data_IF_707001250028
#
_entry.id   IF_707001250028
#
_cell.length_a   1.000
_cell.length_b   1.000
_cell.length_c   1.000
_cell.angle_alpha   90.00
_cell.angle_beta   90.00
_cell.angle_gamma   90.00
#
_symmetry.space_group_name_H-M   'P 1'
#
loop_
_entity.id
_entity.type
_entity.pdbx_description
1 polymer ?
#
# COMPACT_ATOMS: atom_id res chain seq x y z
N UNK A 1 18.58 -1.64 18.44
CA UNK A 1 18.40 -0.97 16.72
C UNK A 1 16.73 -0.69 16.60
N UNK A 2 15.96 -1.49 17.46
CA UNK A 2 14.49 -0.90 17.33
C UNK A 2 14.05 0.35 17.93
N UNK A 3 14.83 0.64 19.05
CA UNK A 3 14.78 2.07 19.98
C UNK A 3 15.14 3.13 18.87
N UNK A 4 16.72 2.86 17.69
CA UNK A 4 16.77 4.00 16.79
C UNK A 4 16.02 3.57 15.45
N UNK A 5 15.69 3.08 15.53
CA UNK A 5 14.35 3.10 13.85
C UNK A 5 12.86 3.03 14.00
N UNK A 6 12.07 2.67 14.83
CA UNK A 6 11.26 2.58 15.55
C UNK A 6 10.68 3.61 15.67
N UNK A 7 9.39 4.28 14.96
CA UNK A 7 8.88 5.60 14.65
C UNK A 7 9.71 6.31 13.91
N UNK A 8 10.54 6.61 13.47
CA UNK A 8 11.02 7.35 12.59
C UNK A 8 10.63 7.94 10.82
N UNK A 9 10.18 7.03 10.53
CA UNK A 9 9.07 6.89 9.26
C UNK A 9 8.00 7.24 9.48
N UNK A 10 7.23 6.41 10.54
CA UNK A 10 5.94 6.89 11.07
C UNK A 10 5.88 7.41 12.14
N UNK A 11 6.07 9.17 12.21
CA UNK A 11 5.79 9.54 13.48
C UNK A 11 4.73 9.21 14.29
N UNK A 12 4.36 9.91 15.59
CA UNK A 12 3.26 10.04 16.28
C UNK A 12 2.29 10.94 15.58
N UNK A 13 2.79 11.67 15.06
CA UNK A 13 1.95 12.62 14.88
C UNK A 13 1.04 12.49 12.94
N UNK A 14 1.91 11.73 12.15
CA UNK A 14 1.38 11.08 11.17
C UNK A 14 0.33 11.79 11.02
N UNK A 15 -0.96 10.61 11.56
CA UNK A 15 -2.31 11.21 11.46
C UNK A 15 -2.74 10.07 12.48
N UNK A 16 -4.34 10.24 13.11
CA UNK A 16 -5.13 9.71 13.81
C UNK A 16 -4.78 8.53 14.29
N UNK A 17 -4.97 7.22 13.37
CA UNK A 17 -4.29 6.03 13.45
C UNK A 17 -3.20 6.06 13.70
N UNK A 18 -2.28 6.44 13.05
CA UNK A 18 -0.94 6.23 13.11
C UNK A 18 -0.50 6.32 14.93
N UNK A 19 -1.49 7.90 15.34
CA UNK A 19 -1.04 8.01 16.73
C UNK A 19 -1.75 6.98 17.53
N UNK A 20 -2.85 6.50 17.04
CA UNK A 20 -3.56 5.60 18.18
C UNK A 20 -2.77 3.99 18.28
N UNK A 21 -2.51 3.74 16.58
CA UNK A 21 -1.68 2.56 16.98
C UNK A 21 -0.25 2.95 18.19
N UNK A 22 0.25 3.73 17.94
CA UNK A 22 1.66 4.07 18.51
C UNK A 22 1.40 4.26 19.97
N UNK A 23 -0.35 4.53 20.30
CA UNK A 23 -0.41 4.77 21.93
C UNK A 23 -0.98 3.09 22.46
N UNK A 24 -1.17 1.93 21.12
CA UNK A 24 -2.27 1.08 21.82
C UNK A 24 -1.56 -0.35 21.60
N UNK A 25 -0.44 -0.33 19.92
CA UNK A 25 -0.30 -1.42 19.59
C UNK A 25 0.59 -2.47 20.94
N UNK A 26 0.23 -3.86 20.66
CA UNK A 26 0.82 -4.72 21.71
C UNK A 26 1.62 -5.69 20.78
N UNK A 27 2.21 -6.19 19.51
CA UNK A 27 2.59 -6.99 18.51
C UNK A 27 2.98 -6.22 17.37
N UNK A 28 3.77 -7.32 16.73
CA UNK A 28 4.40 -6.57 15.00
C UNK A 28 5.37 -7.70 15.00
N UNK A 29 6.14 -7.07 13.77
CA UNK A 29 7.00 -7.66 13.56
C UNK A 29 8.34 -7.00 13.37
N UNK A 30 9.68 -7.18 13.94
CA UNK A 30 11.14 -6.94 13.19
C UNK A 30 11.50 -7.71 12.74
N UNK A 31 12.15 -7.11 11.82
CA UNK A 31 13.20 -7.68 10.91
C UNK A 31 14.69 -6.74 10.86
N UNK A 32 15.49 -7.23 10.46
CA UNK A 32 17.23 -6.81 10.34
C UNK A 32 17.71 -7.41 9.63
N UNK A 33 18.17 -7.15 8.52
CA UNK A 33 18.75 -7.48 7.29
C UNK A 33 20.40 -7.15 7.59
N UNK A 34 21.23 -7.89 7.80
CA UNK A 34 22.80 -7.33 8.48
C UNK A 34 23.42 -6.78 6.83
N UNK A 35 24.43 -5.66 7.26
CA UNK A 35 25.57 -5.71 5.63
C UNK A 35 25.66 -6.75 4.72
N UNK A 36 25.16 -6.63 3.29
CA UNK A 36 26.02 -7.36 2.28
C UNK A 36 24.70 -8.66 2.12
N UNK A 37 24.06 -9.14 3.35
CA UNK A 37 23.48 -10.56 3.09
C UNK A 37 21.91 -10.34 2.25
N UNK A 38 22.17 -11.06 1.18
CA UNK A 38 20.55 -11.80 0.55
C UNK A 38 19.85 -12.64 1.74
N UNK A 39 18.96 -12.34 2.01
CA UNK A 39 17.64 -13.07 2.50
C UNK A 39 17.61 -14.45 1.61
N UNK A 40 18.08 -15.53 2.03
CA UNK A 40 17.64 -16.58 0.91
C UNK A 40 16.59 -17.05 0.30
N UNK A 41 15.50 -16.80 1.16
CA UNK A 41 14.31 -17.36 1.15
C UNK A 41 12.96 -15.76 1.92
N UNK A 42 11.75 -16.03 1.18
CA UNK A 42 10.91 -15.09 1.47
C UNK A 42 10.30 -15.22 3.15
N UNK A 43 10.34 -14.00 3.78
CA UNK A 43 10.22 -13.92 5.28
C UNK A 43 8.32 -13.81 5.62
N UNK A 44 7.79 -14.17 5.84
CA UNK A 44 6.30 -14.63 6.05
C UNK A 44 5.91 -13.89 7.23
N UNK A 45 4.54 -13.38 7.71
CA UNK A 45 4.05 -13.04 8.55
C UNK A 45 2.79 -13.54 8.49
N UNK A 46 1.78 -13.77 9.20
CA UNK A 46 0.17 -14.55 9.21
C UNK A 46 -0.14 -13.07 10.35
N UNK A 47 -1.56 -12.33 10.24
CA UNK A 47 -1.75 -12.03 11.59
C UNK A 47 -3.31 -12.27 11.53
N UNK A 48 -3.96 -12.64 12.63
CA UNK A 48 -5.20 -13.58 12.39
C UNK A 48 -6.29 -12.69 13.83
N UNK A 49 -7.39 -12.33 13.29
CA UNK A 49 -8.32 -11.65 14.50
C UNK A 49 -8.99 -12.85 15.28
N UNK A 50 -9.04 -13.39 16.04
CA UNK A 50 -9.48 -14.49 16.45
C UNK A 50 -10.81 -14.05 17.97
N UNK A 51 -10.31 -12.72 18.84
CA UNK A 51 -11.47 -12.44 19.46
C UNK A 51 -12.11 -11.41 18.86
N UNK A 52 -13.63 -11.53 19.65
CA UNK A 52 -14.62 -10.81 19.48
C UNK A 52 -14.77 -9.48 20.02
N UNK A 53 -15.06 -8.21 19.31
CA UNK A 53 -15.34 -6.76 20.34
C UNK A 53 -13.98 -6.30 20.66
N UNK A 54 -12.96 -6.47 19.41
CA UNK A 54 -11.32 -6.50 19.81
C UNK A 54 -10.88 -5.61 18.30
N UNK A 55 -10.06 -5.10 18.59
CA UNK A 55 -9.32 -4.01 17.45
C UNK A 55 -7.93 -4.80 17.10
N UNK A 56 -7.73 -5.35 16.40
CA UNK A 56 -6.05 -5.84 16.64
C UNK A 56 -4.92 -4.27 15.85
N UNK A 57 -4.13 -3.81 16.45
CA UNK A 57 -3.57 -2.88 16.33
C UNK A 57 -1.56 -3.27 16.61
N UNK A 58 -0.78 -3.48 15.14
CA UNK A 58 0.30 -4.44 15.13
C UNK A 58 1.07 -2.81 14.22
N UNK A 59 2.41 -3.18 14.52
CA UNK A 59 3.68 -2.49 14.41
C UNK A 59 4.37 -3.31 13.64
N UNK A 60 4.76 -3.48 12.16
CA UNK A 60 6.01 -3.84 11.90
C UNK A 60 7.41 -2.97 11.37
N UNK A 61 8.39 -3.27 11.81
CA UNK A 61 9.91 -2.08 11.21
C UNK A 61 10.69 -3.88 10.39
N UNK A 62 10.97 -3.24 9.22
CA UNK A 62 11.87 -3.95 8.61
C UNK A 62 13.08 -2.95 8.58
N UNK A 63 14.46 -3.67 8.45
CA UNK A 63 15.86 -2.56 7.94
C UNK A 63 16.40 -3.57 7.32
N UNK A 64 16.73 -3.22 6.53
CA UNK A 64 17.96 -3.66 5.54
C UNK A 64 19.24 -2.43 5.13
N UNK A 65 20.18 -3.65 6.01
CA UNK A 65 21.34 -2.99 5.59
C UNK A 65 22.48 -2.25 4.52
N UNK A 66 23.34 -1.87 4.22
CA UNK A 66 23.70 -1.57 3.29
C UNK A 66 23.74 -2.75 2.61
N UNK A 67 23.93 -2.96 1.34
CA UNK A 67 23.34 -4.04 -0.01
C UNK A 67 22.64 -4.94 0.72
N UNK A 68 22.22 -5.29 1.16
CA UNK A 68 21.24 -6.23 1.67
C UNK A 68 19.92 -6.18 0.74
N UNK A 69 19.15 -7.24 1.14
CA UNK A 69 17.83 -7.93 0.08
C UNK A 69 16.92 -9.11 1.22
N UNK A 70 15.74 -8.54 1.46
CA UNK A 70 14.99 -9.13 1.41
C UNK A 70 13.06 -9.29 0.77
N UNK A 71 12.92 -10.21 0.71
CA UNK A 71 11.60 -10.26 0.40
C UNK A 71 10.89 -10.45 1.65
N UNK A 72 9.49 -10.12 1.90
CA UNK A 72 8.31 -10.54 3.00
C UNK A 72 7.23 -10.27 2.45
N UNK A 73 6.45 -10.96 2.86
CA UNK A 73 5.38 -11.36 2.71
C UNK A 73 4.00 -11.45 4.28
N UNK A 74 3.21 -10.53 3.92
CA UNK A 74 2.02 -10.30 5.07
C UNK A 74 0.74 -10.84 4.82
N UNK A 75 -0.04 -12.06 5.31
CA UNK A 75 -1.18 -12.04 5.16
C UNK A 75 -1.64 -11.83 6.30
N UNK A 76 -3.12 -11.42 5.99
CA UNK A 76 -3.99 -10.81 7.13
C UNK A 76 -5.13 -11.65 7.03
N UNK A 77 -6.10 -11.77 7.96
CA UNK A 77 -7.49 -12.24 7.45
C UNK A 77 -8.13 -12.38 9.05
N UNK A 78 -9.53 -12.34 8.72
CA UNK A 78 -10.75 -12.49 9.87
C UNK A 78 -11.73 -13.45 9.88
N UNK A 79 -12.10 -14.32 10.88
CA UNK A 79 -13.35 -15.14 10.67
C UNK A 79 -14.67 -13.80 10.46
N UNK A 80 -15.82 -14.28 10.26
CA UNK A 80 -17.06 -13.88 9.88
C UNK A 80 -17.46 -13.83 11.36
N UNK A 81 -18.26 -12.18 11.41
CA UNK A 81 -18.76 -11.49 12.10
C UNK A 81 -19.70 -10.57 12.09
N UNK A 82 -21.00 -10.49 13.29
CA UNK A 82 -22.17 -9.51 12.43
C UNK A 82 -21.22 -8.35 13.30
N UNK A 83 -20.23 -8.09 13.95
CA UNK A 83 -19.68 -6.84 13.97
C UNK A 83 -18.91 -6.64 13.47
N UNK A 84 -18.42 -4.99 13.35
CA UNK A 84 -17.42 -4.24 12.55
C UNK A 84 -16.35 -4.44 13.67
N UNK A 85 -15.11 -4.93 13.35
CA UNK A 85 -13.77 -4.84 13.75
C UNK A 85 -12.97 -3.84 13.23
N UNK A 86 -12.02 -3.22 14.18
CA UNK A 86 -11.02 -2.16 13.73
C UNK A 86 -9.77 -3.21 13.45
N UNK A 87 -8.65 -3.38 12.16
CA UNK A 87 -7.78 -3.50 11.96
C UNK A 87 -6.42 -1.99 12.03
N UNK A 88 -5.97 -1.86 12.77
CA UNK A 88 -5.32 -0.42 12.74
C UNK A 88 -3.89 -0.63 12.73
N UNK A 89 -2.99 -1.03 11.15
CA UNK A 89 -1.23 -1.27 11.62
C UNK A 89 -0.59 -0.16 10.78
N UNK A 90 1.07 -0.27 11.54
CA UNK A 90 1.46 0.92 11.08
C UNK A 90 3.06 -0.10 10.72
N UNK A 91 3.33 0.10 9.38
CA UNK A 91 4.47 -0.85 9.00
C UNK A 91 5.56 0.49 8.46
N UNK A 92 6.98 0.24 8.74
CA UNK A 92 7.99 1.41 8.52
C UNK A 92 9.25 0.16 7.80
N UNK A 93 9.75 0.39 6.72
CA UNK A 93 10.50 0.35 5.90
C UNK A 93 11.42 1.28 6.13
N UNK A 94 13.35 0.55 5.94
CA UNK A 94 14.18 1.87 5.97
C UNK A 94 15.18 0.51 4.71
N UNK A 95 15.54 1.08 4.02
CA UNK A 95 16.35 0.52 2.88
C UNK A 95 17.70 1.50 3.12
N UNK A 96 19.07 1.30 3.16
CA UNK A 96 19.98 1.72 3.13
C UNK A 96 20.93 1.60 2.28
N UNK A 97 22.04 1.92 1.98
CA UNK A 97 22.39 2.50 0.63
C UNK A 97 22.47 0.93 -0.25
N UNK A 98 22.77 0.68 -1.52
CA UNK A 98 22.27 -0.24 -2.12
C UNK A 98 21.90 -1.59 -1.42
N UNK A 99 20.74 -1.46 -0.53
CA UNK A 99 19.50 -2.06 0.08
C UNK A 99 18.41 -2.22 -0.65
N UNK A 100 17.71 -3.42 -1.17
CA UNK A 100 16.35 -3.59 -1.50
C UNK A 100 15.51 -4.25 -0.54
N UNK A 101 14.21 -3.57 -0.70
CA UNK A 101 13.28 -4.53 0.32
C UNK A 101 11.98 -4.81 -0.34
N UNK A 102 11.48 -6.51 -1.05
CA UNK A 102 10.27 -6.54 -1.39
C UNK A 102 9.28 -6.49 -0.43
N UNK A 103 8.14 -6.14 0.19
CA UNK A 103 7.08 -6.33 0.82
C UNK A 103 5.77 -6.09 -0.17
N UNK A 104 5.62 -7.45 0.42
CA UNK A 104 4.01 -7.92 -0.49
C UNK A 104 2.56 -8.00 0.69
N UNK A 105 1.33 -7.70 0.28
CA UNK A 105 0.70 -7.95 1.52
C UNK A 105 -0.06 -8.57 0.36
N UNK A 106 -1.10 -9.66 1.06
CA UNK A 106 -2.57 -10.20 0.85
C UNK A 106 -3.18 -10.14 2.18
N UNK A 107 -4.19 -9.01 1.66
CA UNK A 107 -5.98 -8.70 3.02
C UNK A 107 -6.99 -9.60 1.72
N UNK A 108 -7.20 -10.81 2.81
CA UNK A 108 -8.67 -11.06 2.93
C UNK A 108 -9.32 -11.06 3.97
N UNK A 109 -10.54 -10.02 4.13
CA UNK A 109 -10.72 -10.03 5.20
C UNK A 109 -12.20 -9.85 5.27
N UNK A 110 -13.01 -9.96 5.94
CA UNK A 110 -14.33 -10.75 6.21
C UNK A 110 -15.22 -8.78 6.14
N UNK A 111 -16.37 -9.40 4.60
CA UNK A 111 -16.20 -7.55 4.44
C UNK A 111 -17.31 -7.32 4.65
N UNK A 112 -18.10 -7.82 5.61
CA UNK A 112 -19.95 -7.51 6.12
C UNK A 112 -20.27 -8.74 4.84
N UNK A 113 -21.96 -8.90 5.82
CA UNK A 113 -23.23 -9.78 5.11
C UNK A 113 -22.91 -9.22 3.51
N UNK A 114 -24.54 -9.43 3.37
CA UNK A 114 -24.90 -9.40 2.05
C UNK A 114 -25.68 -7.60 1.99
N UNK A 115 -25.84 -7.07 3.18
CA UNK A 115 -26.61 -5.95 3.69
C UNK A 115 -25.70 -5.26 3.97
N UNK A 116 -24.21 -5.16 4.02
CA UNK A 116 -23.47 -4.66 4.51
C UNK A 116 -23.18 -4.36 5.47
N UNK A 117 -23.70 -5.24 6.54
CA UNK A 117 -23.83 -5.16 8.32
C UNK A 117 -22.77 -6.18 8.85
N UNK A 118 -21.65 -5.66 9.46
CA UNK A 118 -20.42 -6.18 9.95
C UNK A 118 -19.65 -5.89 9.30
N UNK A 119 -18.20 -6.48 9.54
CA UNK A 119 -16.79 -6.61 8.72
C UNK A 119 -16.13 -5.90 9.24
N UNK A 120 -14.86 -5.92 8.51
CA UNK A 120 -13.74 -5.44 9.15
C UNK A 120 -13.25 -3.91 8.13
N UNK A 121 -12.95 -2.97 9.46
CA UNK A 121 -12.20 -1.53 8.49
C UNK A 121 -10.48 -1.46 9.10
N UNK A 122 -10.18 -1.93 7.79
CA UNK A 122 -8.85 -1.66 7.74
C UNK A 122 -7.54 -0.78 7.46
N UNK A 123 -7.56 -0.06 8.08
CA UNK A 123 -6.67 1.17 8.29
C UNK A 123 -5.56 0.81 8.87
N UNK A 124 -4.23 0.47 7.52
CA UNK A 124 -3.23 0.45 7.31
C UNK A 124 -2.61 1.84 6.82
N UNK A 125 -1.22 2.14 7.47
CA UNK A 125 -0.51 3.22 7.44
C UNK A 125 1.12 2.67 7.01
N UNK A 126 1.47 2.90 5.71
CA UNK A 126 3.06 2.08 5.32
C UNK A 126 3.62 3.17 5.28
N UNK A 127 5.06 2.93 5.63
CA UNK A 127 6.03 4.11 5.02
C UNK A 127 7.01 3.81 4.58
N UNK A 128 7.64 3.81 3.64
CA UNK A 128 8.79 3.48 2.98
C UNK A 128 9.82 4.69 3.13
N UNK A 129 11.21 4.41 3.67
CA UNK A 129 12.68 5.28 3.39
C UNK A 129 13.69 4.71 2.95
N UNK A 130 13.93 4.77 1.37
CA UNK A 130 15.04 4.50 0.53
C UNK A 130 15.96 5.81 1.29
N UNK A 131 16.65 5.50 1.99
CA UNK A 131 17.58 6.29 3.31
C UNK A 131 19.14 6.66 2.40
N UNK A 132 19.03 5.16 1.71
CA UNK A 132 20.79 5.10 1.44
C UNK A 132 20.85 5.24 -0.10
N UNK A 133 21.85 5.25 -0.66
CA UNK A 133 21.96 5.64 -2.38
C UNK A 133 21.89 4.26 -2.94
N UNK A 134 20.98 4.34 -4.47
CA UNK A 134 20.87 2.75 -4.97
C UNK A 134 19.79 2.18 -4.23
N UNK A 135 19.30 2.45 -3.19
CA UNK A 135 18.07 1.84 -2.40
C UNK A 135 16.73 1.71 -3.03
N UNK A 136 16.24 0.66 -2.64
CA UNK A 136 15.12 0.14 -3.08
C UNK A 136 13.90 -0.36 -2.43
N UNK A 137 12.82 0.01 -2.69
CA UNK A 137 11.41 -0.51 -1.74
C UNK A 137 10.21 -0.32 -2.98
N UNK A 138 9.93 -1.92 -2.95
CA UNK A 138 9.02 -2.34 -3.77
C UNK A 138 7.54 -2.82 -2.39
N UNK A 139 6.63 -2.04 -3.39
CA UNK A 139 5.21 -2.35 -2.19
C UNK A 139 4.49 -3.42 -3.49
N UNK A 140 3.79 -4.38 -3.07
CA UNK A 140 3.01 -5.09 -3.64
C UNK A 140 2.09 -5.65 -2.86
N UNK A 141 0.81 -4.96 -2.96
CA UNK A 141 -0.52 -4.97 -2.40
C UNK A 141 -1.80 -6.03 -3.38
N UNK A 142 -2.15 -6.75 -2.55
CA UNK A 142 -3.79 -7.42 -3.02
C UNK A 142 -4.56 -7.30 -1.81
N UNK A 143 -5.95 -6.34 -1.94
CA UNK A 143 -6.66 -5.79 -1.32
C UNK A 143 -8.39 -6.69 -1.64
N UNK A 144 -8.54 -7.98 -0.76
CA UNK A 144 -9.53 -8.22 -1.07
C UNK A 144 -10.65 -8.53 0.29
N UNK A 145 -11.78 -8.31 0.19
CA UNK A 145 -12.65 -8.06 1.65
C UNK A 145 -12.66 -6.49 2.15
N UNK A 146 -12.63 -6.66 3.63
CA UNK A 146 -12.76 -5.58 4.39
C UNK A 146 -14.01 -4.60 3.86
N UNK A 147 -15.02 -4.54 5.24
CA UNK A 147 -15.89 -3.26 4.76
C UNK A 147 -15.85 -1.82 4.48
N UNK A 148 -14.44 -1.50 5.00
CA UNK A 148 -13.70 -0.31 4.36
C UNK A 148 -12.32 -0.33 4.68
N UNK A 149 -11.64 -0.40 3.17
CA UNK A 149 -10.62 -0.10 3.66
C UNK A 149 -9.83 1.30 3.21
N UNK A 150 -8.72 1.64 4.39
CA UNK A 150 -8.36 3.10 3.86
C UNK A 150 -6.27 2.97 4.23
N UNK A 151 -5.89 2.68 3.13
CA UNK A 151 -4.96 2.51 2.96
C UNK A 151 -3.76 3.24 2.06
N UNK A 152 -3.00 3.83 2.35
CA UNK A 152 -1.74 4.60 1.46
C UNK A 152 -0.15 4.42 1.90
N UNK A 153 0.49 3.36 1.36
CA UNK A 153 1.76 3.45 1.57
C UNK A 153 2.59 4.56 0.32
N UNK A 154 3.75 4.76 1.22
CA UNK A 154 4.55 5.58 0.83
C UNK A 154 5.59 5.32 0.48
N UNK A 155 6.49 5.83 -0.26
CA UNK A 155 8.27 5.74 -0.29
C UNK A 155 8.82 7.08 -0.60
N UNK A 156 9.65 7.39 0.47
CA UNK A 156 10.58 8.65 -0.05
C UNK A 156 11.86 8.47 -0.45
N UNK A 157 12.13 8.51 -1.28
CA UNK A 157 13.22 8.67 -2.24
C UNK A 157 14.40 9.71 -1.70
N UNK A 158 14.90 9.38 -0.87
CA UNK A 158 15.81 10.44 0.29
C UNK A 158 17.30 10.22 -0.63
N UNK A 159 17.94 8.80 -0.46
CA UNK A 159 19.33 8.48 -1.38
C UNK A 159 19.06 8.89 -2.83
N UNK A 160 20.29 9.36 -2.98
CA UNK A 160 20.40 9.34 -4.64
C UNK A 160 20.46 8.10 -5.69
N UNK A 161 19.57 8.13 -6.75
CA UNK A 161 19.66 6.89 -7.82
C UNK A 161 18.02 6.07 -6.91
N UNK A 162 17.79 6.29 -5.92
CA UNK A 162 16.92 5.24 -5.35
C UNK A 162 15.59 5.17 -5.90
N UNK A 163 14.97 3.73 -5.69
CA UNK A 163 13.90 3.15 -6.75
C UNK A 163 12.88 2.95 -5.68
N UNK A 164 11.44 4.03 -6.01
CA UNK A 164 10.43 3.41 -5.46
C UNK A 164 9.60 2.44 -6.32
N UNK A 165 8.80 1.33 -5.77
CA UNK A 165 7.92 0.10 -6.75
C UNK A 165 6.71 0.67 -5.87
N UNK A 166 5.68 0.62 -6.35
CA UNK A 166 4.27 0.08 -5.90
C UNK A 166 3.06 -0.28 -6.89
N UNK A 167 2.58 -1.36 -6.52
CA UNK A 167 1.75 -2.75 -7.32
C UNK A 167 0.82 -2.87 -6.59
N UNK A 168 -0.64 -2.48 -7.57
CA UNK A 168 -1.84 -2.67 -6.37
C UNK A 168 -2.78 -2.95 -7.38
N UNK A 169 -3.45 -4.65 -6.67
CA UNK A 169 -4.76 -4.99 -7.21
C UNK A 169 -5.58 -4.70 -6.04
N UNK A 170 -6.51 -3.91 -6.18
CA UNK A 170 -8.34 -3.91 -5.17
C UNK A 170 -9.48 -4.40 -5.58
N UNK A 171 -10.16 -4.97 -5.31
CA UNK A 171 -11.09 -6.24 -5.34
C UNK A 171 -12.10 -5.74 -4.70
N UNK A 172 -13.38 -4.80 -4.83
CA UNK A 172 -14.62 -4.98 -4.21
C UNK A 172 -15.60 -5.07 -4.70
N UNK A 173 -16.82 -5.69 -4.01
CA UNK A 173 -18.14 -6.11 -4.04
C UNK A 173 -18.97 -5.59 -3.02
N UNK A 174 -20.06 -5.70 -3.31
CA UNK A 174 -21.32 -5.67 -2.72
C UNK A 174 -21.74 -4.14 -1.92
N UNK A 175 -21.26 -4.09 -0.50
CA UNK A 175 -21.64 -2.58 0.07
C UNK A 175 -19.77 -2.09 0.20
N UNK A 176 -19.23 -2.70 -0.16
CA UNK A 176 -17.15 -2.52 -0.16
C UNK A 176 -17.06 -1.49 -0.09
N UNK A 177 -15.92 -0.41 0.54
CA UNK A 177 -15.46 0.79 0.25
C UNK A 177 -13.73 0.44 0.60
N UNK A 178 -13.13 1.13 -0.81
CA UNK A 178 -11.84 0.79 -0.58
C UNK A 178 -11.21 2.39 -1.21
N UNK A 179 -10.63 3.24 0.38
CA UNK A 179 -10.26 4.48 -0.52
C UNK A 179 -8.34 3.99 -0.29
N UNK A 180 -7.94 3.66 -1.44
CA UNK A 180 -6.46 3.72 -1.47
C UNK A 180 -5.58 4.42 -1.89
N UNK A 181 -4.47 3.82 -2.31
CA UNK A 181 -3.15 4.59 -3.03
C UNK A 181 -1.94 5.12 -2.26
N UNK A 182 -1.25 5.41 -3.21
CA UNK A 182 0.29 5.80 -2.72
C UNK A 182 1.08 7.05 -2.97
N UNK A 183 2.17 7.50 -2.40
CA UNK A 183 2.91 8.77 -2.12
C UNK A 183 4.12 7.99 -2.52
N UNK A 184 4.19 9.14 -3.56
CA UNK A 184 6.23 8.62 -3.75
C UNK A 184 6.51 10.21 -3.63
N UNK A 185 7.75 10.14 -2.87
CA UNK A 185 8.28 11.76 -2.54
C UNK A 185 9.87 11.53 -2.99
N UNK A 186 9.60 12.02 -3.90
CA UNK A 186 11.81 12.27 -4.69
C UNK A 186 12.40 13.67 -4.20
N UNK A 187 12.97 13.09 -3.23
CA UNK A 187 14.42 14.39 -2.61
C UNK A 187 15.69 14.08 -2.92
N UNK A 188 15.97 13.13 -3.47
CA UNK A 188 17.90 12.64 -4.29
C UNK A 188 17.67 12.34 -5.46
N UNK A 189 18.91 13.02 -6.18
CA UNK A 189 18.75 13.25 -7.34
C UNK A 189 18.71 11.73 -8.45
N UNK A 190 18.23 11.77 -9.90
CA UNK A 190 18.42 10.38 -10.41
C UNK A 190 17.36 9.22 -9.62
N UNK A 191 16.49 9.99 -8.65
CA UNK A 191 15.39 8.97 -8.36
C UNK A 191 14.06 8.36 -9.18
N UNK A 192 13.99 7.37 -9.03
CA UNK A 192 12.72 6.81 -9.82
C UNK A 192 11.71 6.07 -8.91
N UNK A 193 10.39 6.60 -9.70
CA UNK A 193 9.30 5.65 -9.29
C UNK A 193 8.34 5.14 -10.49
N UNK A 194 7.27 4.32 -10.03
CA UNK A 194 6.55 3.22 -10.64
C UNK A 194 5.26 2.94 -9.69
N UNK A 195 4.15 3.35 -10.42
CA UNK A 195 3.00 3.01 -9.87
C UNK A 195 2.10 2.29 -10.59
N UNK A 196 1.60 1.22 -10.19
CA UNK A 196 0.81 0.08 -10.88
C UNK A 196 -0.35 0.05 -10.28
N UNK A 197 -1.76 0.69 -10.45
CA UNK A 197 -2.21 0.38 -9.68
C UNK A 197 -3.85 0.04 -10.59
N UNK A 198 -4.51 -1.34 -10.18
CA UNK A 198 -5.42 -1.98 -10.52
C UNK A 198 -6.56 -2.59 -10.00
N UNK A 199 -7.75 -1.98 -10.52
CA UNK A 199 -9.19 -2.24 -9.35
C UNK A 199 -10.37 -2.81 -10.37
N UNK A 200 -10.84 -3.60 -9.53
CA UNK A 200 -12.40 -3.92 -10.16
C UNK A 200 -13.29 -3.49 -8.84
N UNK A 201 -14.54 -2.80 -9.31
CA UNK A 201 -16.07 -2.56 -8.40
C UNK A 201 -16.75 -3.35 -9.21
N UNK A 202 -17.48 -3.96 -8.05
CA UNK A 202 -18.59 -4.52 -8.46
C UNK A 202 -20.10 -4.39 -7.37
N UNK A 203 -21.09 -5.21 -7.70
CA UNK A 203 -22.01 -4.95 -7.13
C UNK A 203 -22.52 -3.16 -6.53
N UNK A 204 -22.68 -2.98 -5.10
CA UNK A 204 -22.90 -1.40 -4.85
C UNK A 204 -21.59 -0.85 -4.14
N UNK A 205 -20.22 -1.68 -4.21
CA UNK A 205 -19.42 -0.87 -4.26
C UNK A 205 -18.71 0.23 -4.72
N UNK A 206 -17.46 0.67 -3.95
CA UNK A 206 -16.78 1.90 -4.47
C UNK A 206 -15.58 2.06 -3.79
N UNK A 207 -14.65 2.86 -4.93
CA UNK A 207 -13.16 2.20 -4.92
C UNK A 207 -12.82 3.19 -5.95
N UNK A 208 -12.19 4.07 -4.09
CA UNK A 208 -10.60 5.20 -4.36
C UNK A 208 -9.45 4.95 -4.93
N UNK A 209 -8.75 5.53 -5.77
CA UNK A 209 -7.32 5.58 -5.42
C UNK A 209 -6.61 6.68 -5.79
N UNK A 210 -6.33 7.21 -4.58
CA UNK A 210 -5.32 8.27 -4.54
C UNK A 210 -3.63 8.66 -4.85
N UNK A 211 -4.10 8.61 -5.60
CA UNK A 211 -1.95 9.27 -5.81
C UNK A 211 -1.52 10.60 -5.82
N UNK A 212 -0.13 10.24 -4.83
CA UNK A 212 0.73 11.71 -4.76
C UNK A 212 2.31 11.62 -5.27
N UNK A 213 2.94 11.98 -6.66
CA UNK A 213 3.64 12.32 -6.63
C UNK A 213 4.71 13.78 -6.31
N UNK A 214 5.46 13.73 -5.23
CA UNK A 214 6.04 15.44 -4.96
C UNK A 214 7.59 15.17 -5.48
N UNK A 215 7.56 15.94 -6.42
CA UNK A 215 9.21 15.67 -6.88
C UNK A 215 9.87 17.14 -6.28
N UNK A 216 10.86 17.48 -5.31
CA UNK A 216 11.60 18.31 -4.94
C UNK A 216 12.34 19.15 -5.68
N UNK A 217 12.69 20.32 -5.19
CA UNK A 217 13.64 21.00 -6.23
C UNK A 217 14.99 20.96 -6.58
N UNK A 218 14.88 19.54 -5.48
CA UNK A 218 16.51 19.33 -5.76
C UNK A 218 16.96 18.22 -6.34
N UNK A 219 15.66 17.38 -7.05
CA UNK A 219 15.67 15.48 -6.82
C UNK A 219 15.65 15.82 -8.77
N UNK A 220 16.93 16.43 -9.31
CA UNK A 220 16.94 16.69 -10.12
C UNK A 220 17.39 14.97 -11.18
N UNK A 221 16.78 15.24 -12.69
CA UNK A 221 16.88 14.01 -13.37
C UNK A 221 15.72 12.76 -12.69
N UNK A 222 15.00 13.36 -12.13
CA UNK A 222 13.93 12.17 -11.32
C UNK A 222 12.77 12.09 -12.37
N UNK A 223 12.10 10.56 -12.46
CA UNK A 223 11.00 10.21 -13.07
C UNK A 223 10.18 9.56 -12.61
N UNK A 224 8.38 9.75 -12.71
CA UNK A 224 7.19 8.96 -12.13
C UNK A 224 6.82 8.45 -13.46
N UNK A 225 6.17 6.84 -13.57
CA UNK A 225 5.36 6.69 -14.28
C UNK A 225 4.35 5.62 -13.17
N UNK A 226 3.35 6.64 -13.40
CA UNK A 226 1.97 5.73 -12.79
C UNK A 226 0.94 5.75 -14.36
N UNK A 227 0.65 4.74 -13.96
CA UNK A 227 -0.89 3.81 -14.47
C UNK A 227 -1.92 3.35 -13.41
N UNK A 228 -2.98 3.83 -13.59
CA UNK A 228 -4.35 3.53 -12.68
C UNK A 228 -5.35 2.72 -13.78
N UNK A 229 -5.92 1.74 -13.40
CA UNK A 229 -6.89 0.46 -14.17
C UNK A 229 -7.92 0.25 -13.57
N UNK A 230 -9.18 0.77 -13.54
CA UNK A 230 -10.28 0.44 -13.15
C UNK A 230 -11.08 -0.40 -13.84
N UNK A 231 -11.82 -1.75 -13.55
CA UNK A 231 -12.62 -1.90 -14.36
C UNK A 231 -14.20 -1.94 -13.55
N UNK A 232 -15.05 -1.11 -13.63
CA UNK A 232 -16.52 -1.45 -12.89
C UNK A 232 -17.20 -2.79 -13.61
N UNK A 233 -18.32 -3.51 -12.64
CA UNK A 233 -18.94 -4.68 -13.25
C UNK A 233 -20.47 -4.41 -12.34
N UNK A 234 -21.01 -3.94 -13.28
CA UNK A 234 -22.62 -3.64 -12.44
C UNK A 234 -22.82 -2.12 -12.94
N UNK A 235 -23.99 -1.52 -12.63
CA UNK A 235 -24.36 -0.30 -12.99
C UNK A 235 -24.62 0.75 -11.64
N UNK A 236 -24.42 0.09 -10.26
CA UNK A 236 -24.40 1.16 -9.13
C UNK A 236 -23.27 0.77 -8.12
N UNK A 237 -21.83 0.43 -8.90
CA UNK A 237 -20.61 0.52 -8.56
C UNK A 237 -20.01 1.37 -8.87
N UNK A 238 -18.90 2.45 -8.27
CA UNK A 238 -18.04 3.15 -8.78
C UNK A 238 -16.13 3.24 -8.79
N UNK A 239 -15.90 3.60 -9.17
CA UNK A 239 -14.21 3.93 -9.46
C UNK A 239 -14.02 5.12 -9.53
N UNK A 240 -13.16 5.41 -8.97
CA UNK A 240 -12.49 6.88 -8.54
C UNK A 240 -11.17 7.07 -8.60
N UNK A 241 -10.70 7.75 -9.53
CA UNK A 241 -8.93 8.51 -9.49
C UNK A 241 -8.82 9.26 -9.35
N UNK A 242 -7.75 9.81 -7.91
CA UNK A 242 -7.69 11.38 -7.84
C UNK A 242 -5.62 11.55 -7.60
N UNK A 243 -5.38 12.24 -8.98
CA UNK A 243 -3.67 12.45 -8.54
C UNK A 243 -3.37 13.76 -8.23
N UNK A 244 -2.30 13.26 -7.51
CA UNK A 244 -2.07 14.52 -7.49
C UNK A 244 -0.85 14.54 -7.21
N UNK A 245 -0.18 15.99 -8.14
CA UNK A 245 1.48 15.55 -8.57
C UNK A 245 1.74 17.35 -8.03
N UNK A 246 2.93 16.92 -7.61
CA UNK A 246 3.65 18.06 -7.33
C UNK A 246 4.95 18.31 -7.65
N UNK A 247 5.18 18.90 -8.72
CA UNK A 247 6.26 18.79 -9.51
C UNK A 247 7.06 20.22 -9.37
N UNK A 248 8.23 20.28 -8.53
CA UNK A 248 8.98 21.58 -8.01
C UNK A 248 10.37 21.67 -8.86
N UNK A 249 11.07 20.67 -10.09
CA UNK A 249 12.10 20.77 -10.91
C UNK A 249 11.75 20.20 -12.19
N UNK A 250 12.68 21.06 -13.04
CA UNK A 250 11.95 21.53 -14.94
C UNK A 250 13.12 20.11 -15.42
N UNK A 251 13.88 19.56 -14.54
CA UNK A 251 14.79 17.77 -15.42
C UNK A 251 14.23 16.91 -14.89
N UNK A 252 12.75 17.14 -14.45
CA UNK A 252 11.86 15.86 -14.14
C UNK A 252 11.15 15.29 -15.21
N UNK A 253 10.41 14.02 -15.22
CA UNK A 253 9.86 13.81 -16.10
C UNK A 253 8.74 12.83 -15.39
N UNK A 254 7.60 12.89 -15.29
CA UNK A 254 6.14 12.28 -14.94
C UNK A 254 4.96 12.05 -16.29
N UNK A 255 5.22 10.56 -16.00
CA UNK A 255 3.75 10.58 -17.09
C UNK A 255 3.15 9.45 -16.19
N UNK A 256 1.64 10.09 -16.07
CA UNK A 256 0.45 9.44 -15.68
C UNK A 256 -0.64 9.10 -16.72
N UNK A 257 -1.37 7.64 -16.58
CA UNK A 257 -2.07 7.31 -17.38
C UNK A 257 -2.77 6.73 -16.41
N UNK A 258 -4.62 7.03 -16.58
CA UNK A 258 -5.82 6.42 -15.81
C UNK A 258 -6.84 5.40 -17.04
N UNK A 259 -6.80 4.50 -17.06
CA UNK A 259 -8.72 4.45 -17.56
C UNK A 259 -9.36 3.98 -16.39
N UNK A 260 -10.59 4.36 -17.05
CA UNK A 260 -12.12 3.12 -16.24
C UNK A 260 -12.91 2.94 -17.48
N UNK A 261 -12.70 1.67 -17.56
CA UNK A 261 -13.60 0.78 -18.16
C UNK A 261 -14.92 -0.03 -17.66
N UNK A 262 -15.95 -0.12 -17.97
CA UNK A 262 -17.17 -0.69 -18.20
C UNK A 262 -17.16 -1.58 -19.26
N UNK A 263 -17.42 -2.83 -19.37
CA UNK A 263 -18.28 -3.91 -19.91
C UNK A 263 -19.43 -3.93 -20.02
N UNK A 264 -19.93 -3.45 -21.07
CA UNK A 264 -21.33 -3.55 -21.46
C UNK A 264 -22.07 -4.66 -22.24
N UNK A 265 -23.29 -4.62 -22.09
CA UNK A 265 -24.37 -6.27 -22.06
C UNK A 265 -24.17 -6.50 -23.29
N UNK A 266 -24.28 -5.53 -23.94
CA UNK A 266 -23.83 -6.10 -25.94
C UNK A 266 -22.17 -6.91 -25.86
N UNK A 267 -21.12 -5.99 -25.44
CA UNK A 267 -19.83 -6.90 -25.49
C UNK A 267 -20.07 -8.29 -24.51
N UNK A 268 -21.16 -8.19 -23.80
CA UNK A 268 -20.83 -9.42 -22.92
C UNK A 268 -21.78 -10.46 -23.64
N UNK A 269 -22.84 -10.30 -24.40
CA UNK A 269 -23.62 -11.08 -25.40
C UNK A 269 -22.28 -11.16 -26.37
N UNK A 270 -21.80 -10.27 -27.07
CA UNK A 270 -21.04 -10.90 -28.05
C UNK A 270 -19.95 -12.05 -27.42
N UNK A 271 -19.75 -11.83 -26.44
CA UNK A 271 -18.42 -12.81 -26.26
C UNK A 271 -19.18 -14.35 -26.02
N UNK A 272 -20.21 -14.03 -25.36
CA UNK A 272 -20.85 -15.27 -24.92
C UNK A 272 -21.81 -16.43 -26.27
N UNK A 273 -21.52 -15.49 -27.39
CA UNK A 273 -22.10 -16.01 -28.45
C UNK A 273 -21.31 -16.96 -29.31
N UNK A 274 -19.81 -16.74 -28.84
CA UNK A 274 -18.21 -17.33 -29.70
C UNK A 274 -18.09 -18.37 -28.44
#
# INVERSE_FOLDING_TARGET
LVKKYLGTVIPVTDHFFATLNSAVFTDGSFVYIPEGIKCPMELSTYFRINASETGQFERTLIIADKGSYVSYLEGCTAPMRDENQLHAANVELIALDDAEIKYSTVQNWYPGDENGKGGIYNFVTKRGLCKGKNSKISWTQVETGSAITWKYPSCILKGDNSIGEFYSIAITNNHQKADTGTKMVHLGKNTKSKIISKGISAGFSDMTYRGLVDINSKAKNSSNYTQCDSLLMGNKCGAHTVPYIKNKNFDSNIAHEATTSKISEEQLHYCQQR
#
